data_IF_436489633511
#
_entry.id   IF_436489633511
#
_cell.length_a   1.000
_cell.length_b   1.000
_cell.length_c   1.000
_cell.angle_alpha   90.00
_cell.angle_beta   90.00
_cell.angle_gamma   90.00
#
_symmetry.space_group_name_H-M   'P 1'
#
loop_
_entity.id
_entity.type
_entity.pdbx_description
1 polymer ?
#
# COMPACT_ATOMS: atom_id res chain seq x y z
N UNK A 1 2.75 -5.83 -12.41
CA UNK A 1 2.83 -4.15 -11.53
C UNK A 1 1.54 -3.78 -12.50
N UNK A 2 0.81 -3.50 -13.93
CA UNK A 2 0.41 -2.50 -14.46
C UNK A 2 -1.19 -2.88 -14.30
N UNK A 3 -1.31 -4.45 -13.85
CA UNK A 3 -3.00 -5.15 -13.94
C UNK A 3 -2.98 -4.32 -12.13
N UNK A 4 -1.90 -4.62 -10.71
CA UNK A 4 -1.92 -4.23 -9.89
C UNK A 4 -2.83 -2.61 -9.83
N UNK A 5 -1.75 -1.73 -10.45
CA UNK A 5 -1.92 -0.32 -10.80
C UNK A 5 -3.48 -0.23 -11.13
N UNK A 6 -3.82 -0.78 -12.23
CA UNK A 6 -5.47 -0.62 -12.80
C UNK A 6 -6.38 -1.17 -11.67
N UNK A 7 -6.16 -2.33 -10.93
CA UNK A 7 -7.15 -2.56 -9.69
C UNK A 7 -7.23 -1.76 -8.91
N UNK A 8 -6.43 -0.81 -8.78
CA UNK A 8 -6.08 0.39 -7.54
C UNK A 8 -7.39 1.82 -8.46
N UNK A 9 -6.72 1.75 -9.34
CA UNK A 9 -7.56 2.89 -10.56
C UNK A 9 -8.99 3.01 -10.25
N UNK A 10 -9.31 1.40 -10.49
CA UNK A 10 -10.68 1.10 -10.56
C UNK A 10 -11.55 1.08 -9.26
N UNK A 11 -10.87 0.43 -8.01
CA UNK A 11 -11.10 0.79 -6.54
C UNK A 11 -11.32 2.24 -6.25
N UNK A 12 -10.40 3.00 -6.86
CA UNK A 12 -10.75 4.62 -6.03
C UNK A 12 -11.60 5.28 -6.96
N UNK A 13 -12.13 4.98 -8.22
CA UNK A 13 -12.87 5.49 -8.98
C UNK A 13 -14.66 4.79 -8.45
N UNK A 14 -14.75 3.86 -7.51
CA UNK A 14 -16.23 3.88 -6.67
C UNK A 14 -15.52 3.84 -5.70
N UNK A 15 -15.04 4.23 -5.02
CA UNK A 15 -14.70 4.08 -3.64
C UNK A 15 -14.72 5.95 -3.07
N UNK A 16 -16.10 6.42 -3.39
CA UNK A 16 -16.19 7.63 -3.01
C UNK A 16 -16.27 8.33 -1.46
N UNK A 17 -16.95 7.32 -0.59
CA UNK A 17 -17.32 7.83 0.51
C UNK A 17 -16.42 6.66 1.68
N UNK A 18 -16.53 6.93 2.63
CA UNK A 18 -16.58 5.65 3.73
C UNK A 18 -14.88 5.05 4.03
N UNK A 19 -14.36 4.41 4.56
CA UNK A 19 -13.28 3.92 4.73
C UNK A 19 -12.66 3.20 3.53
N UNK A 20 -11.52 2.82 3.36
CA UNK A 20 -10.97 1.87 2.65
C UNK A 20 -10.96 0.78 2.98
N UNK A 21 -11.57 -0.43 1.73
CA UNK A 21 -12.13 -1.58 2.00
C UNK A 21 -11.46 -2.30 1.26
N UNK A 22 -10.20 -3.04 2.01
CA UNK A 22 -9.31 -4.14 1.00
C UNK A 22 -10.11 -5.13 0.33
N UNK A 23 -11.17 -5.96 0.77
CA UNK A 23 -11.67 -7.11 0.48
C UNK A 23 -12.45 -6.46 -1.06
N UNK A 24 -13.02 -5.32 -1.77
CA UNK A 24 -13.29 -4.89 -2.60
C UNK A 24 -12.26 -4.91 -3.81
N UNK A 25 -11.01 -5.41 -3.45
CA UNK A 25 -10.15 -5.28 -4.76
C UNK A 25 -9.41 -6.73 -4.87
N UNK A 26 -9.72 -7.15 -6.28
CA UNK A 26 -9.30 -8.65 -6.57
C UNK A 26 -8.06 -9.02 -5.98
N UNK A 27 -7.51 -7.94 -5.64
CA UNK A 27 -6.01 -8.65 -5.57
C UNK A 27 -5.38 -8.47 -3.57
N UNK A 28 -5.35 -9.55 -3.27
CA UNK A 28 -4.86 -10.00 -2.11
C UNK A 28 -4.07 -8.29 -0.95
N UNK A 29 -5.13 -7.66 -0.32
CA UNK A 29 -4.37 -6.55 0.21
C UNK A 29 -4.83 -6.44 1.78
N UNK A 30 -3.42 -6.60 2.15
CA UNK A 30 -3.12 -6.28 3.89
C UNK A 30 -2.90 -5.53 4.35
N UNK A 31 -3.32 -5.09 5.86
CA UNK A 31 -1.90 -4.38 6.33
C UNK A 31 -0.72 -5.02 7.00
N UNK A 32 0.59 -4.45 7.21
CA UNK A 32 1.50 -4.97 7.69
C UNK A 32 1.01 -5.08 9.00
N UNK A 33 1.72 -6.52 9.53
CA UNK A 33 1.17 -6.77 11.49
C UNK A 33 2.12 -5.62 11.90
N UNK A 34 1.62 -5.18 13.58
CA UNK A 34 2.21 -4.62 13.92
C UNK A 34 3.64 -4.88 13.70
N UNK A 35 4.16 -5.95 14.78
CA UNK A 35 5.81 -6.30 14.68
C UNK A 35 6.52 -6.30 13.18
N UNK A 36 5.49 -6.21 12.21
CA UNK A 36 6.54 -5.74 10.92
C UNK A 36 6.30 -4.34 10.60
N UNK A 37 5.58 -3.42 10.78
CA UNK A 37 5.32 -2.01 10.89
C UNK A 37 6.52 -1.60 11.85
N UNK A 38 6.90 -2.16 13.02
CA UNK A 38 8.47 -1.59 13.98
C UNK A 38 9.48 -1.59 13.15
N UNK A 39 9.81 -3.02 12.62
CA UNK A 39 10.78 -3.19 12.12
C UNK A 39 11.17 -2.51 11.27
N UNK A 40 9.99 -2.53 10.31
CA UNK A 40 10.57 -1.70 8.77
C UNK A 40 9.94 -0.29 9.01
N UNK A 41 9.70 0.00 10.27
CA UNK A 41 9.06 1.70 10.52
C UNK A 41 9.89 2.58 9.77
N UNK A 42 11.23 3.10 9.01
CA UNK A 42 11.76 3.91 8.69
C UNK A 42 11.46 3.31 7.18
N UNK A 43 11.69 2.09 6.94
CA UNK A 43 11.17 1.88 5.19
C UNK A 43 10.02 1.92 4.59
N UNK A 44 8.76 1.83 5.84
CA UNK A 44 7.87 2.15 5.59
C UNK A 44 6.95 3.56 5.44
N UNK A 45 8.05 4.44 6.21
CA UNK A 45 7.44 5.80 6.82
C UNK A 45 8.24 6.73 5.70
N UNK A 46 7.53 6.82 4.55
CA UNK A 46 8.13 7.77 3.58
C UNK A 46 7.41 9.59 3.19
N UNK A 47 8.46 10.29 2.76
CA UNK A 47 8.70 11.39 2.61
C UNK A 47 7.79 11.27 1.45
N UNK A 48 6.35 12.39 1.78
CA UNK A 48 5.50 12.31 0.59
C UNK A 48 5.90 13.70 -0.21
N UNK A 49 5.41 14.35 -1.69
CA UNK A 49 5.60 15.24 -2.08
C UNK A 49 5.11 16.48 -1.63
N UNK A 50 4.20 16.63 -0.47
CA UNK A 50 3.89 17.84 0.05
C UNK A 50 4.67 18.00 1.23
N UNK A 51 5.92 17.17 1.79
CA UNK A 51 6.65 17.25 2.31
C UNK A 51 6.53 16.57 3.77
N UNK A 52 5.59 16.15 4.08
CA UNK A 52 4.74 15.26 5.22
C UNK A 52 5.46 13.81 5.21
N UNK A 53 5.68 13.25 6.48
CA UNK A 53 6.06 11.80 6.34
C UNK A 53 5.04 11.26 6.75
N UNK A 54 4.78 9.75 6.24
CA UNK A 54 3.68 8.83 6.17
C UNK A 54 3.90 7.44 6.40
N UNK A 55 3.18 6.61 6.79
CA UNK A 55 3.62 5.37 7.16
C UNK A 55 2.53 4.63 6.33
N UNK A 56 3.09 3.78 5.46
CA UNK A 56 2.85 2.86 4.24
C UNK A 56 2.40 1.66 4.48
N UNK A 57 1.41 1.26 5.41
CA UNK A 57 1.22 0.06 6.12
C UNK A 57 0.61 -1.14 5.03
N UNK A 58 -0.05 -0.70 4.23
CA UNK A 58 -0.96 -1.24 3.25
C UNK A 58 -0.12 -2.17 2.30
N UNK A 59 -0.35 -3.21 1.99
CA UNK A 59 0.57 -4.22 0.91
C UNK A 59 -0.22 -4.97 -0.03
N UNK A 60 -0.22 -4.54 -1.15
CA UNK A 60 -1.07 -5.69 -1.82
C UNK A 60 0.22 -6.66 -2.62
N UNK A 61 -0.46 -8.01 -2.83
CA UNK A 61 0.23 -9.02 -3.26
C UNK A 61 0.62 -9.26 -4.70
N UNK A 62 1.64 -9.15 -4.87
CA UNK A 62 1.77 -9.94 -6.94
C UNK A 62 2.72 -10.93 -7.27
N UNK A 63 1.41 -11.86 -7.41
CA UNK A 63 1.98 -13.41 -7.77
C UNK A 63 2.19 -13.39 -9.42
N UNK A 64 3.04 -13.98 -9.94
CA UNK A 64 3.95 -15.27 -8.90
C UNK A 64 5.32 -14.19 -8.07
N UNK A 65 5.70 -14.88 -7.29
CA UNK A 65 6.84 -14.18 -6.56
C UNK A 65 5.96 -12.73 -5.16
N UNK A 66 7.46 -12.31 -4.47
CA UNK A 66 7.49 -11.88 -3.47
C UNK A 66 7.41 -10.83 -3.47
N UNK A 67 6.54 -10.21 -4.41
CA UNK A 67 6.64 -8.63 -4.95
C UNK A 67 5.16 -7.99 -3.99
N UNK A 68 6.06 -7.00 -3.78
CA UNK A 68 4.77 -6.25 -3.08
C UNK A 68 4.55 -4.92 -3.79
N UNK A 69 3.44 -4.04 -3.26
CA UNK A 69 2.48 -2.53 -3.70
C UNK A 69 2.96 -1.74 -2.09
N UNK A 70 3.30 -1.34 -2.06
CA UNK A 70 3.04 -0.68 -0.42
C UNK A 70 2.24 0.93 -0.56
N UNK A 71 0.99 1.11 0.07
CA UNK A 71 -0.16 2.42 -0.33
C UNK A 71 -0.26 2.85 0.98
N UNK A 72 -0.44 4.01 0.88
CA UNK A 72 -1.72 4.76 2.27
C UNK A 72 -2.70 5.33 1.29
N UNK A 73 -3.95 5.26 2.03
CA UNK A 73 -5.32 5.63 1.90
C UNK A 73 -5.14 7.29 2.84
N UNK A 74 -4.17 8.10 3.32
CA UNK A 74 -4.46 8.83 4.19
C UNK A 74 -5.28 10.08 2.98
N UNK A 75 -5.03 10.03 2.04
CA UNK A 75 -5.89 11.14 1.57
C UNK A 75 -7.51 11.62 1.36
N UNK A 76 -7.91 10.35 1.85
CA UNK A 76 -9.82 9.96 2.06
C UNK A 76 -10.06 9.47 0.77
N UNK A 77 -11.19 9.54 1.11
CA UNK A 77 -11.99 8.85 -0.13
C UNK A 77 -11.73 8.80 -2.17
N UNK A 78 -11.35 7.20 -2.32
CA UNK A 78 -10.79 8.02 -4.25
C UNK A 78 -9.51 7.87 -4.79
N UNK A 79 -8.54 8.39 -2.93
CA UNK A 79 -7.46 8.30 -2.88
C UNK A 79 -6.38 7.27 -2.31
N UNK A 80 -5.04 7.40 -3.32
CA UNK A 80 -4.36 6.28 -2.60
C UNK A 80 -3.04 6.81 -3.35
N UNK A 81 -2.00 6.68 -2.62
CA UNK A 81 -0.32 7.33 -2.99
C UNK A 81 0.31 6.19 -2.72
N UNK A 82 1.14 5.86 -3.63
CA UNK A 82 2.02 4.27 -3.61
C UNK A 82 3.09 4.77 -2.83
N UNK A 83 3.60 4.41 -2.08
CA UNK A 83 5.43 4.80 -1.67
C UNK A 83 6.41 4.07 -2.46
N UNK A 84 6.12 2.79 -2.46
CA UNK A 84 6.87 1.62 -2.99
C UNK A 84 6.48 0.68 -3.77
N UNK A 85 6.95 0.38 -4.50
CA UNK A 85 7.01 -1.22 -5.39
C UNK A 85 8.25 -1.98 -5.83
N UNK A 86 8.34 -2.98 -5.55
CA UNK A 86 9.38 -3.91 -5.03
C UNK A 86 9.30 -4.88 -4.49
N UNK A 87 10.21 -5.84 -4.56
CA UNK A 87 10.41 -6.86 -3.59
C UNK A 87 9.39 -6.80 -2.10
N UNK A 88 9.51 -7.92 -1.21
CA UNK A 88 9.15 -8.08 0.40
C UNK A 88 10.03 -7.24 0.75
N UNK A 89 10.21 -6.27 1.63
CA UNK A 89 11.15 -5.90 2.83
C UNK A 89 11.60 -6.93 3.05
N UNK A 90 13.24 -7.65 3.41
CA UNK A 90 13.76 -8.15 3.90
C UNK A 90 14.63 -7.76 5.16
N UNK A 91 14.90 -8.66 6.19
CA UNK A 91 15.90 -8.14 6.83
C UNK A 91 17.11 -8.60 6.31
N UNK A 92 17.89 -7.62 6.61
CA UNK A 92 19.58 -7.59 5.76
C UNK A 92 19.99 -8.69 7.09
N UNK A 93 20.45 -10.05 6.24
CA UNK A 93 21.10 -10.77 6.85
C UNK A 93 22.39 -10.52 8.15
#
# INVERSE_FOLDING_TARGET
IKKRLLELEKYCQTWQTGIFNPNLLPSKTTPESDSRIEQFRQQLTIKCPDGKTRLFSWHLRMTPGAWRLYFSEYLGPGKIIIGYIGLKLLKLK
#
